data_IF_489481073207
#
_entry.id   IF_489481073207
#
_cell.length_a   1.000
_cell.length_b   1.000
_cell.length_c   1.000
_cell.angle_alpha   90.00
_cell.angle_beta   90.00
_cell.angle_gamma   90.00
#
_symmetry.space_group_name_H-M   'P 1'
#
loop_
_entity.id
_entity.type
_entity.pdbx_description
1 polymer ?
#
# COMPACT_ATOMS: atom_id res chain seq x y z
N UNK A 1 3.14 6.22 14.27
CA UNK A 1 2.73 6.36 13.29
C UNK A 1 1.58 6.03 13.08
N UNK A 2 1.10 5.09 13.71
CA UNK A 2 -0.36 4.36 13.52
C UNK A 2 -1.14 4.78 15.27
N UNK A 3 -0.45 5.43 16.36
CA UNK A 3 -0.76 6.19 17.43
C UNK A 3 -1.14 7.42 16.65
N UNK A 4 -0.88 8.29 15.55
CA UNK A 4 -1.05 9.45 15.39
C UNK A 4 -2.58 9.40 14.15
N UNK A 5 -2.87 8.05 14.24
CA UNK A 5 -4.34 7.80 13.55
C UNK A 5 -5.33 7.26 14.85
N UNK A 6 -5.03 6.60 15.19
CA UNK A 6 -5.21 6.62 16.83
C UNK A 6 -4.46 8.10 17.08
N UNK A 7 -5.41 8.56 18.58
CA UNK A 7 -5.55 10.05 18.60
C UNK A 7 -6.17 11.28 17.39
N UNK A 8 -5.99 11.36 16.57
CA UNK A 8 -6.80 11.89 14.91
C UNK A 8 -8.02 11.78 15.07
N UNK A 9 -8.42 10.51 15.00
CA UNK A 9 -9.60 9.62 14.63
C UNK A 9 -10.78 10.40 16.03
N UNK A 10 -10.21 9.95 16.92
CA UNK A 10 -10.87 10.82 18.05
C UNK A 10 -10.45 12.69 18.83
N UNK A 11 -9.52 12.51 18.03
CA UNK A 11 -9.24 14.28 18.36
C UNK A 11 -10.50 14.96 17.19
N UNK A 12 -10.67 14.48 16.40
CA UNK A 12 -12.05 14.97 15.38
C UNK A 12 -13.16 14.53 15.67
N UNK A 13 -13.36 13.52 16.25
CA UNK A 13 -15.15 12.93 16.98
C UNK A 13 -15.00 14.05 18.34
N UNK A 14 -14.17 14.49 19.23
CA UNK A 14 -14.11 15.77 20.30
C UNK A 14 -14.38 16.84 19.98
N UNK A 15 -13.67 17.21 18.96
CA UNK A 15 -13.74 18.97 18.54
C UNK A 15 -14.62 19.44 18.09
N UNK A 16 -15.72 18.67 17.94
CA UNK A 16 -16.93 18.93 16.91
C UNK A 16 -18.46 18.84 17.65
N UNK A 17 -18.38 18.02 18.93
CA UNK A 17 -19.59 17.29 19.14
C UNK A 17 -19.69 18.78 20.66
N UNK A 18 -20.78 18.80 20.86
CA UNK A 18 -21.08 20.09 21.86
C UNK A 18 -21.41 19.04 23.43
N UNK A 19 -21.01 17.64 23.54
CA UNK A 19 -21.01 16.69 24.29
C UNK A 19 -19.53 16.62 25.01
N UNK A 20 -19.30 17.17 26.61
CA UNK A 20 -18.34 16.67 27.63
C UNK A 20 -17.69 15.26 27.08
N UNK A 21 -16.04 15.75 26.94
CA UNK A 21 -15.39 14.43 26.59
C UNK A 21 -15.41 13.53 27.39
N UNK A 22 -15.60 13.31 28.75
CA UNK A 22 -15.60 12.11 29.31
C UNK A 22 -16.70 11.12 28.85
N UNK A 23 -18.04 11.80 28.35
CA UNK A 23 -19.44 11.48 28.62
C UNK A 23 -18.95 10.96 26.68
N UNK A 24 -18.70 10.82 25.88
CA UNK A 24 -18.41 10.66 24.72
C UNK A 24 -16.94 9.48 24.77
N UNK A 25 -16.34 9.37 25.56
CA UNK A 25 -15.29 8.26 25.86
C UNK A 25 -16.00 7.34 26.83
N UNK A 26 -17.12 7.70 27.95
CA UNK A 26 -18.14 6.76 28.25
C UNK A 26 -18.63 5.87 27.31
N UNK A 27 -19.67 6.72 26.64
CA UNK A 27 -20.23 6.29 25.42
C UNK A 27 -19.64 5.23 24.69
N UNK A 28 -18.38 5.38 24.05
CA UNK A 28 -17.38 4.53 23.18
C UNK A 28 -17.12 3.32 23.79
N UNK A 29 -16.48 3.83 25.00
CA UNK A 29 -16.55 2.34 25.84
C UNK A 29 -17.54 1.30 26.47
N UNK A 30 -19.01 1.99 26.70
CA UNK A 30 -20.20 0.93 26.69
C UNK A 30 -20.68 0.57 25.59
N UNK A 31 -20.22 1.02 24.46
CA UNK A 31 -20.62 0.46 22.61
C UNK A 31 -19.13 -0.56 22.15
N UNK A 32 -18.47 -1.17 23.53
CA UNK A 32 -17.17 -1.61 22.98
C UNK A 32 -15.82 -1.01 21.84
N UNK A 33 -15.97 0.45 21.60
CA UNK A 33 -15.28 0.92 20.87
C UNK A 33 -14.16 1.92 22.08
N UNK A 34 -12.72 0.39 22.64
CA UNK A 34 -11.65 1.22 23.19
C UNK A 34 -11.12 2.06 21.99
N UNK A 35 -10.65 3.38 22.77
CA UNK A 35 -9.47 3.84 22.50
C UNK A 35 -8.48 4.46 23.52
N UNK A 36 -7.43 4.63 22.79
CA UNK A 36 -6.28 5.00 23.00
C UNK A 36 -4.93 6.00 22.72
N UNK A 37 -5.08 7.08 23.45
CA UNK A 37 -4.38 8.39 22.87
C UNK A 37 -2.74 7.67 22.88
N UNK A 38 -1.76 8.25 22.33
CA UNK A 38 -0.44 8.12 22.21
C UNK A 38 0.37 8.25 22.97
N UNK A 39 0.01 9.77 23.67
CA UNK A 39 0.40 10.81 24.30
C UNK A 39 -0.57 10.73 26.19
N UNK A 40 0.25 11.00 26.82
CA UNK A 40 -0.66 11.41 28.42
C UNK A 40 -0.92 12.63 28.22
N UNK A 41 0.08 13.93 27.68
CA UNK A 41 -0.54 14.76 27.35
C UNK A 41 -1.57 15.35 26.41
N UNK A 42 -2.30 14.90 25.76
CA UNK A 42 -3.80 14.71 25.16
C UNK A 42 -4.40 14.38 26.22
N UNK A 43 -4.51 13.60 27.09
CA UNK A 43 -5.56 12.87 27.79
C UNK A 43 -5.58 14.45 28.94
N UNK A 44 -4.17 14.98 29.21
CA UNK A 44 -4.23 16.04 30.15
C UNK A 44 -4.92 17.76 29.37
N UNK A 45 -4.44 17.53 28.18
CA UNK A 45 -5.30 18.83 27.33
C UNK A 45 -6.84 18.04 27.35
N UNK A 46 -7.33 17.14 27.22
CA UNK A 46 -8.72 17.38 27.24
C UNK A 46 -9.52 17.02 28.59
N UNK A 47 -8.68 16.96 29.54
CA UNK A 47 -9.09 17.30 30.82
C UNK A 47 -9.00 18.57 31.59
N UNK A 48 -8.16 18.98 30.76
CA UNK A 48 -7.58 20.69 30.95
C UNK A 48 -9.22 21.20 30.28
N UNK A 49 -9.40 21.18 29.14
CA UNK A 49 -10.75 21.51 28.32
C UNK A 49 -11.94 21.40 29.25
N UNK A 50 -11.90 20.03 29.04
CA UNK A 50 -13.69 19.14 30.20
C UNK A 50 -13.64 20.20 31.33
N UNK A 51 -12.57 20.66 32.22
CA UNK A 51 -12.64 21.69 33.50
C UNK A 51 -12.69 23.25 33.35
N UNK A 52 -11.96 23.63 32.31
CA UNK A 52 -12.41 24.94 31.48
C UNK A 52 -13.93 25.54 31.21
N UNK A 53 -14.35 24.44 30.41
CA UNK A 53 -15.68 24.15 29.55
C UNK A 53 -15.40 25.02 27.72
N UNK A 54 -13.93 24.71 27.96
CA UNK A 54 -13.29 25.15 26.18
C UNK A 54 -13.46 23.70 25.37
N UNK A 55 -13.21 24.26 23.96
CA UNK A 55 -12.17 22.86 23.16
C UNK A 55 -11.29 23.52 22.66
N UNK A 56 -10.35 24.46 23.15
CA UNK A 56 -9.61 24.99 22.83
C UNK A 56 -8.37 24.20 22.22
N UNK A 57 -8.01 23.59 23.51
CA UNK A 57 -6.82 22.39 24.07
C UNK A 57 -6.80 21.35 22.71
N UNK A 58 -8.12 20.88 22.67
CA UNK A 58 -8.31 19.49 21.63
C UNK A 58 -8.08 19.92 20.09
N UNK A 59 -8.52 21.34 20.10
CA UNK A 59 -8.61 21.78 18.74
C UNK A 59 -6.77 22.14 18.35
N UNK A 60 -6.74 22.80 19.17
CA UNK A 60 -4.71 22.98 18.71
C UNK A 60 -4.58 21.73 18.80
N UNK A 61 -4.64 20.68 19.69
CA UNK A 61 -3.96 19.32 18.96
C UNK A 61 -4.19 18.77 17.50
N UNK A 62 -5.44 18.44 17.36
CA UNK A 62 -6.12 18.56 16.00
C UNK A 62 -4.92 19.23 14.84
N UNK A 63 -5.59 20.16 14.78
CA UNK A 63 -4.82 21.26 14.41
C UNK A 63 -2.78 20.75 14.20
N UNK A 64 -2.27 20.47 15.54
CA UNK A 64 -1.07 20.02 15.37
C UNK A 64 -0.65 19.08 14.68
N UNK A 65 -1.60 17.98 14.88
CA UNK A 65 -1.63 16.62 14.07
C UNK A 65 -1.88 16.73 12.84
N UNK A 66 -3.07 17.18 12.35
CA UNK A 66 -3.04 18.09 10.57
C UNK A 66 -1.96 18.17 9.81
N UNK A 67 -1.28 19.22 10.68
CA UNK A 67 0.14 19.68 10.42
C UNK A 67 0.88 18.64 10.37
N UNK A 68 1.32 18.04 11.43
CA UNK A 68 2.25 16.51 11.30
C UNK A 68 2.08 15.94 10.00
N UNK A 69 0.74 15.00 9.98
CA UNK A 69 0.15 14.40 8.90
C UNK A 69 0.94 15.47 7.55
N UNK A 70 0.62 16.68 7.29
CA UNK A 70 0.71 17.32 5.88
C UNK A 70 2.38 17.34 5.66
N UNK A 71 3.17 17.80 6.88
CA UNK A 71 4.55 17.84 6.77
C UNK A 71 5.30 16.58 6.61
N UNK A 72 4.59 15.60 7.01
CA UNK A 72 4.94 13.76 6.84
C UNK A 72 4.65 13.52 5.35
N UNK A 73 3.59 13.85 4.62
CA UNK A 73 3.17 13.94 3.60
C UNK A 73 4.75 14.21 2.35
N UNK A 74 4.51 15.36 2.67
CA UNK A 74 5.62 16.17 1.78
C UNK A 74 6.88 15.56 2.01
N UNK A 75 7.05 15.27 3.11
CA UNK A 75 8.56 14.53 3.33
C UNK A 75 8.70 12.87 2.64
N UNK A 76 7.37 12.63 2.77
CA UNK A 76 7.16 11.38 2.03
C UNK A 76 7.21 11.28 0.50
N UNK A 77 6.65 12.51 0.00
CA UNK A 77 6.60 12.71 -1.53
C UNK A 77 7.87 13.02 -2.04
N UNK A 78 9.05 13.45 -1.58
CA UNK A 78 10.42 13.52 -1.70
C UNK A 78 11.03 12.23 -1.36
N UNK A 79 11.11 11.51 -0.46
CA UNK A 79 11.56 10.06 0.09
C UNK A 79 10.99 9.21 -0.97
N UNK A 80 9.86 8.81 -1.33
CA UNK A 80 9.05 8.11 -2.50
C UNK A 80 9.84 8.28 -3.63
N UNK A 81 9.97 9.17 -3.95
CA UNK A 81 10.72 9.54 -5.67
C UNK A 81 12.21 9.07 -5.74
N UNK A 82 13.13 9.18 -4.70
CA UNK A 82 14.09 8.40 -4.37
C UNK A 82 14.68 7.10 -4.24
N UNK A 83 13.26 6.88 -3.45
CA UNK A 83 13.21 5.83 -2.72
C UNK A 83 12.69 4.32 -4.24
N UNK A 84 11.97 4.99 -4.73
CA UNK A 84 11.90 4.56 -6.05
C UNK A 84 12.80 4.25 -7.15
N UNK A 85 13.77 4.92 -6.90
CA UNK A 85 14.62 5.23 -8.02
C UNK A 85 15.64 4.10 -7.54
N UNK A 86 15.76 4.28 -6.30
CA UNK A 86 16.95 3.22 -5.58
C UNK A 86 16.43 1.27 -5.94
N UNK A 87 15.04 1.51 -5.91
CA UNK A 87 14.43 0.05 -6.00
C UNK A 87 14.42 0.06 -7.65
N UNK A 88 14.43 0.59 -8.44
CA UNK A 88 14.36 0.61 -9.84
C UNK A 88 15.82 0.46 -9.98
N UNK A 89 16.67 1.00 -9.32
CA UNK A 89 18.18 0.41 -10.04
C UNK A 89 18.42 -1.08 -9.89
N UNK A 90 18.02 -1.06 -8.16
CA UNK A 90 18.12 -2.45 -7.72
C UNK A 90 17.56 -3.51 -8.85
N UNK A 91 16.44 -3.75 -9.08
CA UNK A 91 15.85 -4.42 -9.63
C UNK A 91 16.34 -4.99 -10.94
N UNK A 92 17.34 -3.88 -11.74
CA UNK A 92 17.97 -4.15 -13.01
C UNK A 92 19.33 -4.46 -12.95
N UNK A 93 19.95 -4.19 -11.95
CA UNK A 93 21.24 -4.14 -11.78
C UNK A 93 21.65 -5.60 -10.80
N UNK A 94 20.51 -6.45 -10.00
CA UNK A 94 20.44 -7.40 -9.72
C UNK A 94 20.30 -8.72 -10.68
N UNK A 95 19.73 -8.78 -11.76
CA UNK A 95 20.18 -10.28 -12.43
C UNK A 95 21.25 -9.71 -13.44
N UNK A 96 21.36 -8.67 -14.18
CA UNK A 96 22.77 -8.49 -14.59
C UNK A 96 23.84 -8.78 -13.73
N UNK A 97 23.84 -8.44 -12.22
CA UNK A 97 25.20 -9.45 -11.51
C UNK A 97 24.94 -10.60 -11.44
N UNK A 98 23.91 -11.08 -11.37
CA UNK A 98 23.57 -12.75 -11.36
C UNK A 98 23.87 -13.08 -12.22
N UNK A 99 23.66 -12.44 -13.74
CA UNK A 99 24.21 -13.17 -15.22
C UNK A 99 25.84 -13.33 -15.23
N UNK A 100 25.95 -12.22 -14.80
CA UNK A 100 28.35 -11.89 -14.67
C UNK A 100 28.36 -13.12 -13.81
N UNK A 101 28.15 -13.36 -12.28
CA UNK A 101 28.47 -13.60 -11.37
C UNK A 101 28.66 -15.08 -11.77
N UNK A 102 27.39 -15.74 -12.32
CA UNK A 102 26.90 -17.26 -12.83
C UNK A 102 27.49 -17.39 -13.98
N UNK A 103 28.62 -17.05 -14.39
CA UNK A 103 29.79 -17.17 -15.69
C UNK A 103 30.86 -17.31 -15.34
N UNK A 104 31.22 -16.93 -14.50
CA UNK A 104 32.70 -16.82 -13.67
C UNK A 104 32.63 -17.68 -12.03
N UNK A 105 31.58 -17.85 -11.57
CA UNK A 105 31.47 -18.35 -10.13
C UNK A 105 29.84 -18.95 -9.88
N UNK A 106 29.71 -19.86 -10.36
CA UNK A 106 28.32 -20.52 -10.26
C UNK A 106 27.96 -20.93 -8.75
N UNK A 107 28.47 -21.38 -8.01
CA UNK A 107 28.65 -21.49 -6.89
C UNK A 107 27.34 -20.22 -6.20
N UNK A 108 28.22 -19.05 -6.02
CA UNK A 108 27.91 -17.86 -5.42
C UNK A 108 26.65 -17.27 -5.87
N UNK A 109 26.05 -17.60 -6.85
CA UNK A 109 24.91 -17.28 -7.81
C UNK A 109 23.71 -17.45 -6.33
N UNK A 110 23.63 -18.70 -6.15
CA UNK A 110 22.85 -19.21 -5.31
C UNK A 110 22.65 -18.23 -3.71
N UNK A 111 23.85 -18.20 -3.61
CA UNK A 111 24.16 -16.95 -2.16
C UNK A 111 23.71 -16.17 -2.51
N UNK A 112 24.17 -15.67 -3.80
CA UNK A 112 24.15 -14.17 -4.38
C UNK A 112 22.34 -13.51 -4.20
N UNK A 113 21.64 -14.62 -5.10
CA UNK A 113 20.07 -14.87 -5.30
C UNK A 113 19.37 -14.23 -4.00
N UNK A 114 19.60 -15.14 -2.84
CA UNK A 114 19.20 -14.69 -1.51
C UNK A 114 19.41 -13.46 -0.80
N UNK A 115 20.98 -12.97 -1.09
CA UNK A 115 21.02 -11.35 -0.58
C UNK A 115 20.39 -10.74 -1.15
N UNK A 116 20.22 -11.11 -2.56
CA UNK A 116 19.40 -9.62 -3.27
C UNK A 116 17.79 -9.87 -2.79
N UNK A 117 17.61 -10.96 -2.99
CA UNK A 117 15.96 -11.01 -2.33
C UNK A 117 15.76 -10.47 -0.97
N UNK A 118 16.43 -10.65 0.10
CA UNK A 118 16.35 -10.08 1.19
C UNK A 118 16.95 -8.43 1.02
N UNK A 119 17.56 -8.29 0.14
CA UNK A 119 17.93 -6.66 0.57
C UNK A 119 16.38 -5.87 -0.04
N UNK A 120 16.04 -6.67 -1.63
CA UNK A 120 14.84 -6.05 -1.79
C UNK A 120 13.54 -6.36 -0.74
N UNK A 121 13.67 -7.57 0.15
CA UNK A 121 12.27 -7.28 1.27
C UNK A 121 13.06 -6.40 2.11
N UNK A 122 13.93 -6.08 2.34
CA UNK A 122 14.56 -5.25 3.34
C UNK A 122 14.19 -3.64 3.23
N UNK A 123 14.21 -3.41 1.59
CA UNK A 123 13.70 -1.84 0.74
C UNK A 123 12.18 -1.78 1.01
N UNK A 124 11.48 -3.02 0.58
CA UNK A 124 10.50 -3.25 1.22
C UNK A 124 9.61 -2.79 2.99
N UNK A 125 10.50 -2.65 3.96
CA UNK A 125 9.95 -3.10 5.20
C UNK A 125 10.55 -1.74 5.10
N UNK A 126 11.00 -1.02 4.68
CA UNK A 126 11.89 0.24 4.82
C UNK A 126 10.55 1.25 3.90
N UNK A 127 10.03 0.98 2.89
CA UNK A 127 9.33 1.86 2.65
C UNK A 127 7.87 1.96 3.03
N UNK A 128 6.95 0.75 3.98
CA UNK A 128 5.94 0.34 4.77
C UNK A 128 6.08 1.03 5.51
N UNK A 129 7.05 1.29 6.48
CA UNK A 129 7.19 2.56 7.31
C UNK A 129 7.69 3.90 7.53
N UNK A 130 7.66 3.94 5.34
CA UNK A 130 7.83 5.52 5.02
C UNK A 130 6.82 6.11 4.88
N UNK A 131 5.70 5.29 4.46
CA UNK A 131 4.46 5.27 4.20
C UNK A 131 3.09 6.31 4.85
N UNK A 132 2.98 7.42 4.59
CA UNK A 132 2.16 8.12 5.52
C UNK A 132 1.16 7.24 5.84
N UNK A 133 0.68 6.17 6.97
CA UNK A 133 -0.50 5.36 7.03
C UNK A 133 -1.90 6.15 7.80
N UNK A 134 -2.24 7.36 6.36
CA UNK A 134 -2.92 8.49 7.31
C UNK A 134 -4.29 7.70 7.49
N UNK A 135 -4.80 6.60 7.32
CA UNK A 135 -6.04 5.71 6.98
C UNK A 135 -5.80 4.67 7.27
N UNK A 136 -6.51 4.02 8.67
CA UNK A 136 -7.00 3.06 9.13
C UNK A 136 -7.89 2.01 8.09
N UNK A 137 -7.65 0.98 7.25
CA UNK A 137 -7.92 0.27 6.97
C UNK A 137 -8.03 -0.98 7.41
N UNK A 138 -9.39 -1.62 7.25
CA UNK A 138 -10.41 -2.81 7.72
C UNK A 138 -9.37 -4.11 7.30
N UNK A 139 -8.28 -4.42 7.31
CA UNK A 139 -7.73 -5.35 7.29
C UNK A 139 -8.00 -6.54 7.79
N UNK A 140 -8.91 -7.45 6.55
CA UNK A 140 -8.99 -8.88 6.18
C UNK A 140 -7.22 -9.64 5.68
N UNK A 141 -6.44 -9.85 6.62
CA UNK A 141 -4.97 -10.19 6.65
C UNK A 141 -5.06 -11.49 6.17
N UNK A 142 -6.16 -12.38 6.19
CA UNK A 142 -6.05 -13.72 6.12
C UNK A 142 -6.51 -14.30 4.94
N UNK A 143 -7.19 -13.60 4.12
CA UNK A 143 -8.23 -13.55 2.37
C UNK A 143 -6.42 -12.96 1.63
N UNK A 144 -5.96 -12.02 2.40
CA UNK A 144 -5.00 -11.54 1.25
C UNK A 144 -3.72 -11.98 1.38
N UNK A 145 -3.28 -12.64 2.58
CA UNK A 145 -2.43 -13.38 2.40
C UNK A 145 -2.42 -14.84 1.91
N UNK A 146 -3.57 -15.25 2.10
CA UNK A 146 -4.36 -16.46 1.44
C UNK A 146 -3.76 -16.70 -0.26
N UNK A 147 -4.43 -14.96 -0.49
CA UNK A 147 -3.82 -15.03 -2.28
C UNK A 147 -2.38 -14.78 -2.64
N UNK A 148 -1.83 -14.53 -2.19
CA UNK A 148 -0.17 -14.36 -1.66
C UNK A 148 0.36 -15.64 -1.75
N UNK A 149 0.30 -16.56 -0.71
CA UNK A 149 0.64 -17.64 -0.84
C UNK A 149 -0.02 -18.52 -1.89
N UNK A 150 -0.81 -18.77 -2.10
CA UNK A 150 -1.84 -19.24 -3.59
C UNK A 150 -1.25 -19.21 -4.87
N UNK A 151 -0.71 -17.93 -4.91
CA UNK A 151 0.08 -17.07 -6.09
C UNK A 151 1.51 -17.82 -6.15
N UNK A 152 2.12 -17.30 -4.98
CA UNK A 152 3.70 -18.06 -4.99
C UNK A 152 3.67 -19.28 -4.84
N UNK A 153 3.02 -20.39 -4.48
CA UNK A 153 3.03 -22.01 -4.55
C UNK A 153 2.70 -22.69 -5.88
N UNK A 154 1.90 -22.15 -6.33
CA UNK A 154 1.44 -22.52 -7.60
C UNK A 154 2.51 -22.09 -8.78
N UNK A 155 2.85 -20.77 -8.75
CA UNK A 155 4.03 -20.47 -9.51
C UNK A 155 4.89 -21.21 -9.54
N UNK A 156 5.31 -21.40 -8.41
CA UNK A 156 6.64 -22.36 -7.61
C UNK A 156 6.46 -23.66 -8.88
N UNK A 157 5.25 -24.12 -8.46
CA UNK A 157 4.93 -25.82 -8.90
C UNK A 157 5.29 -25.33 -10.58
N UNK A 158 4.77 -24.35 -11.56
CA UNK A 158 4.86 -24.71 -12.76
C UNK A 158 6.07 -23.92 -12.74
N UNK A 159 7.35 -23.35 -12.01
CA UNK A 159 8.43 -22.79 -12.91
C UNK A 159 9.14 -24.27 -12.26
N UNK A 160 9.05 -25.25 -12.07
CA UNK A 160 9.82 -26.86 -11.46
C UNK A 160 9.58 -27.58 -12.60
N UNK A 161 8.09 -27.25 -13.41
CA UNK A 161 7.72 -28.59 -14.42
C UNK A 161 7.61 -28.16 -15.70
N UNK A 162 7.65 -26.89 -15.62
CA UNK A 162 7.72 -25.87 -17.01
C UNK A 162 8.50 -24.85 -16.92
N UNK A 163 8.05 -23.73 -17.92
CA UNK A 163 9.36 -22.67 -17.86
C UNK A 163 8.60 -21.36 -17.46
N UNK A 164 9.26 -20.21 -16.88
CA UNK A 164 9.33 -19.07 -16.53
C UNK A 164 7.71 -18.36 -17.02
N UNK A 165 7.55 -18.50 -18.11
CA UNK A 165 6.08 -18.10 -18.73
C UNK A 165 5.26 -18.85 -18.29
N UNK A 166 5.12 -20.04 -18.10
CA UNK A 166 3.80 -21.01 -17.73
C UNK A 166 3.30 -20.39 -16.31
N UNK A 167 4.70 -20.41 -15.75
CA UNK A 167 4.33 -20.05 -14.29
C UNK A 167 4.12 -18.67 -14.24
N UNK A 168 4.28 -17.64 -15.21
CA UNK A 168 3.96 -16.21 -14.74
C UNK A 168 2.69 -16.17 -15.32
N UNK A 169 2.17 -17.03 -16.32
CA UNK A 169 0.34 -17.02 -16.77
C UNK A 169 -0.48 -17.90 -15.71
N UNK A 170 0.34 -18.80 -15.01
CA UNK A 170 -0.09 -19.34 -13.97
C UNK A 170 -0.41 -18.54 -12.63
N UNK A 171 0.44 -17.48 -12.37
CA UNK A 171 0.61 -16.19 -11.62
C UNK A 171 -0.65 -15.33 -12.10
N UNK A 172 -0.61 -14.82 -13.03
CA UNK A 172 -2.26 -14.01 -13.41
C UNK A 172 -3.57 -14.59 -13.60
N UNK A 173 -3.25 -15.83 -13.97
CA UNK A 173 -4.71 -16.65 -13.74
C UNK A 173 -5.66 -17.00 -12.43
N UNK A 174 -4.42 -17.05 -11.20
CA UNK A 174 -4.86 -17.43 -10.14
C UNK A 174 -4.85 -16.39 -9.31
N UNK A 175 -4.46 -15.24 -9.32
CA UNK A 175 -4.28 -14.04 -8.68
C UNK A 175 -5.69 -13.20 -9.42
N UNK A 176 -6.02 -12.87 -10.49
CA UNK A 176 -7.21 -12.24 -11.53
C UNK A 176 -8.31 -12.38 -10.73
N UNK A 177 -9.03 -13.29 -9.62
CA UNK A 177 -9.67 -13.10 -8.78
C UNK A 177 -10.39 -12.30 -7.38
N UNK A 178 -8.81 -12.56 -7.04
CA UNK A 178 -8.43 -11.29 -5.99
C UNK A 178 -8.33 -10.23 -6.95
N UNK A 179 -7.56 -9.66 -7.53
CA UNK A 179 -7.46 -8.61 -7.70
C UNK A 179 -8.97 -8.13 -8.21
N UNK A 180 -9.78 -8.68 -9.13
CA UNK A 180 -11.42 -8.24 -9.27
C UNK A 180 -11.75 -7.82 -7.42
N UNK A 181 -11.72 -8.83 -6.56
CA UNK A 181 -11.80 -8.78 -5.17
C UNK A 181 -11.52 -7.10 -4.71
N UNK A 182 -9.90 -6.98 -4.77
CA UNK A 182 -9.00 -5.75 -4.28
C UNK A 182 -9.65 -4.27 -5.25
N UNK A 183 -10.09 -4.53 -6.84
CA UNK A 183 -10.52 -3.52 -6.94
C UNK A 183 -11.75 -2.87 -6.55
N UNK A 184 -12.54 -4.48 -6.53
CA UNK A 184 -14.26 -3.65 -5.74
C UNK A 184 -14.38 -3.24 -4.35
N UNK A 185 -13.16 -3.72 -3.63
CA UNK A 185 -12.78 -2.77 -2.05
C UNK A 185 -12.35 -1.20 -2.41
N UNK A 186 -11.67 -1.23 -3.30
CA UNK A 186 -10.76 -0.25 -3.50
C UNK A 186 -12.41 0.92 -4.35
N UNK A 187 -13.25 0.61 -4.69
CA UNK A 187 -14.41 1.29 -5.51
C UNK A 187 -15.36 1.45 -4.15
N UNK A 188 -15.26 0.63 -3.53
CA UNK A 188 -16.47 1.11 -2.16
C UNK A 188 -15.29 1.90 -0.81
N UNK A 189 -14.38 1.81 -0.87
CA UNK A 189 -13.44 3.09 -0.13
C UNK A 189 -13.50 4.42 -0.61
N UNK A 190 -13.23 4.76 -1.98
CA UNK A 190 -13.50 5.90 -2.94
C UNK A 190 -15.04 6.32 -2.67
N UNK A 191 -15.95 5.42 -2.59
CA UNK A 191 -17.43 5.29 -2.22
C UNK A 191 -17.91 6.39 -0.90
N UNK A 192 -17.07 5.50 0.14
CA UNK A 192 -17.43 5.85 0.56
C UNK A 192 -17.11 6.74 1.50
N UNK A 193 -15.85 7.39 0.92
CA UNK A 193 -15.63 8.55 1.54
C UNK A 193 -16.20 10.10 0.69
N UNK A 194 -16.68 9.97 -0.64
CA UNK A 194 -17.45 10.81 -1.46
C UNK A 194 -19.38 10.59 -0.44
N UNK A 195 -19.49 9.39 -0.29
CA UNK A 195 -20.64 9.55 0.45
C UNK A 195 -20.43 10.13 1.80
N UNK A 196 -19.76 10.21 2.89
CA UNK A 196 -19.40 11.12 4.02
C UNK A 196 -19.60 12.51 3.42
N UNK A 197 -18.77 13.26 2.35
CA UNK A 197 -18.84 14.49 1.92
C UNK A 197 -20.33 14.81 1.67
N UNK A 198 -20.93 14.09 1.14
CA UNK A 198 -22.56 14.44 1.01
C UNK A 198 -23.68 14.09 1.84
N UNK A 199 -22.87 13.35 2.80
CA UNK A 199 -23.51 13.09 4.80
C UNK A 199 -23.34 14.30 5.12
N UNK A 200 -22.27 14.59 5.30
CA UNK A 200 -21.88 15.79 5.61
C UNK A 200 -22.97 17.03 5.49
N UNK A 201 -22.51 17.39 4.25
CA UNK A 201 -23.42 18.49 3.42
C UNK A 201 -24.78 18.85 4.05
N UNK A 202 -25.58 17.17 4.10
CA UNK A 202 -27.03 17.10 4.46
C UNK A 202 -27.02 17.64 5.63
N UNK A 203 -25.63 17.10 6.46
CA UNK A 203 -26.35 17.20 8.38
C UNK A 203 -25.72 18.09 8.05
N UNK A 204 -25.13 19.29 7.54
CA UNK A 204 -24.86 20.90 7.72
C UNK A 204 -26.24 21.97 7.60
N UNK A 205 -26.53 21.43 6.32
CA UNK A 205 -27.89 21.80 5.77
C UNK A 205 -29.39 21.68 6.71
N UNK A 206 -29.38 20.67 7.30
CA UNK A 206 -30.31 20.62 8.32
C UNK A 206 -30.09 20.04 9.68
N UNK A 207 -29.06 20.80 10.10
CA UNK A 207 -28.37 20.25 11.89
C UNK A 207 -29.51 20.21 12.80
N UNK A 208 -30.54 20.64 12.91
CA UNK A 208 -31.83 20.63 13.98
C UNK A 208 -32.22 19.05 13.73
N UNK A 209 -32.41 18.90 12.41
CA UNK A 209 -33.41 17.81 12.11
C UNK A 209 -32.35 16.63 11.28
N UNK A 210 -31.18 16.06 11.67
CA UNK A 210 -30.06 15.40 11.02
C UNK A 210 -30.39 13.88 10.64
N UNK A 211 -31.44 13.84 11.57
CA UNK A 211 -31.87 12.30 11.11
C UNK A 211 -33.29 12.24 10.37
N UNK A 212 -33.63 13.06 9.73
CA UNK A 212 -34.73 13.68 9.22
C UNK A 212 -33.52 13.52 7.32
N UNK A 213 -32.52 13.89 7.13
CA UNK A 213 -32.03 14.24 6.33
C UNK A 213 -30.85 13.02 5.98
N UNK A 214 -30.50 12.24 7.07
CA UNK A 214 -29.82 11.08 7.20
C UNK A 214 -30.26 10.27 8.37
N UNK A 215 -30.69 8.90 7.48
CA UNK A 215 -31.49 8.25 8.48
C UNK A 215 -29.53 7.36 9.68
N UNK A 216 -30.28 7.32 10.67
CA UNK A 216 -29.27 7.18 12.06
C UNK A 216 -28.21 5.82 11.66
N UNK A 217 -29.09 4.50 10.97
CA UNK A 217 -28.45 3.73 10.19
C UNK A 217 -27.21 4.06 9.70
N UNK A 218 -27.25 4.40 8.73
CA UNK A 218 -26.27 5.23 7.82
C UNK A 218 -24.91 5.74 8.78
N UNK A 219 -25.43 6.00 10.03
CA UNK A 219 -24.17 6.81 10.62
C UNK A 219 -23.47 5.99 11.82
N UNK A 220 -24.33 4.87 11.93
CA UNK A 220 -23.43 3.67 13.00
C UNK A 220 -23.26 2.64 11.90
N UNK A 221 -22.74 2.34 10.90
CA UNK A 221 -22.22 1.70 9.95
C UNK A 221 -21.33 1.54 10.03
N UNK A 222 -20.63 0.10 9.81
CA UNK A 222 -19.62 0.09 9.41
C UNK A 222 -18.97 0.62 8.70
N UNK A 223 -17.66 1.18 8.47
CA UNK A 223 -17.13 1.83 7.56
C UNK A 223 -15.08 1.11 7.37
N UNK A 224 -15.03 1.33 6.82
CA UNK A 224 -13.50 0.95 5.95
C UNK A 224 -12.29 1.70 6.09
N UNK A 225 -12.36 2.99 6.94
CA UNK A 225 -11.85 3.90 7.50
C UNK A 225 -12.35 4.07 8.64
N UNK A 226 -11.14 4.41 9.23
CA UNK A 226 -11.39 5.24 10.83
C UNK A 226 -11.93 6.21 10.68
N UNK A 227 -11.36 7.32 10.24
CA UNK A 227 -12.14 8.80 10.04
C UNK A 227 -13.56 9.06 9.28
N UNK A 228 -13.81 8.27 8.78
CA UNK A 228 -14.86 7.80 8.27
C UNK A 228 -16.13 7.56 9.21
N UNK A 229 -15.55 6.54 10.46
CA UNK A 229 -16.23 6.31 11.59
C UNK A 229 -16.52 7.41 12.43
N UNK A 230 -15.15 8.09 12.39
CA UNK A 230 -15.13 9.47 13.61
C UNK A 230 -15.98 10.43 12.71
N UNK A 231 -16.32 10.84 11.84
CA UNK A 231 -17.29 11.87 10.70
C UNK A 231 -18.55 11.36 11.23
N UNK A 232 -18.95 10.25 11.01
CA UNK A 232 -20.14 9.61 11.45
C UNK A 232 -20.38 9.28 12.66
N UNK A 233 -19.69 9.28 13.68
CA UNK A 233 -20.19 9.10 14.84
C UNK A 233 -20.19 10.71 15.13
N UNK A 234 -19.47 11.81 14.64
CA UNK A 234 -19.72 13.35 15.20
C UNK A 234 -21.25 13.64 14.96
N UNK A 235 -21.62 12.99 13.79
CA UNK A 235 -22.76 13.58 13.21
C UNK A 235 -23.73 12.59 14.33
N UNK A 236 -23.39 11.71 13.89
CA UNK A 236 -24.78 10.82 15.20
C UNK A 236 -24.56 11.68 16.73
N UNK A 237 -23.74 12.05 17.33
CA UNK A 237 -23.69 12.34 18.39
C UNK A 237 -24.34 14.24 18.53
N UNK A 238 -23.83 14.84 17.47
CA UNK A 238 -24.26 16.48 17.02
C UNK A 238 -25.85 16.15 16.86
N UNK A 239 -26.69 15.08 16.65
CA UNK A 239 -27.88 15.27 16.46
C UNK A 239 -28.54 15.35 18.11
N UNK A 240 -28.01 14.91 18.83
CA UNK A 240 -28.57 15.14 20.36
C UNK A 240 -27.82 16.30 21.18
N UNK A 241 -26.42 16.90 20.93
CA UNK A 241 -25.46 17.81 21.68
C UNK A 241 -25.56 19.36 21.06
N UNK A 242 -25.39 19.05 19.96
CA UNK A 242 -25.38 19.84 18.75
C UNK A 242 -24.12 19.81 17.82
N UNK A 243 -23.74 20.93 16.85
CA UNK A 243 -22.42 21.58 16.91
C UNK A 243 -22.08 22.54 16.97
N UNK A 244 -20.65 22.64 17.15
CA UNK A 244 -20.03 24.13 17.37
C UNK A 244 -19.82 24.69 16.36
N UNK A 245 -18.98 24.10 15.65
CA UNK A 245 -18.48 24.68 14.14
C UNK A 245 -19.08 24.05 12.87
N UNK A 246 -19.94 23.99 12.36
CA UNK A 246 -20.38 23.62 11.38
C UNK A 246 -18.94 23.56 10.15
N UNK A 247 -18.24 24.88 9.98
CA UNK A 247 -17.61 25.43 9.06
C UNK A 247 -15.97 24.85 9.13
N UNK A 248 -16.21 24.57 10.33
CA UNK A 248 -14.86 24.48 10.84
C UNK A 248 -14.66 22.51 10.31
N UNK A 249 -15.67 21.95 10.81
CA UNK A 249 -16.10 20.62 10.79
C UNK A 249 -15.79 20.27 9.20
N UNK A 250 -16.47 20.83 8.47
CA UNK A 250 -16.64 21.16 6.65
C UNK A 250 -15.10 20.79 6.35
N UNK A 251 -14.63 22.16 6.36
CA UNK A 251 -13.28 22.11 5.97
C UNK A 251 -12.15 21.46 6.96
N UNK A 252 -12.08 20.69 8.22
CA UNK A 252 -11.00 19.55 8.09
C UNK A 252 -11.51 18.63 7.80
N UNK A 253 -12.40 18.04 7.65
CA UNK A 253 -12.78 16.55 6.95
C UNK A 253 -12.49 16.93 4.66
N UNK A 254 -12.52 18.35 4.21
CA UNK A 254 -12.32 18.55 3.00
C UNK A 254 -10.87 18.66 3.00
N UNK A 255 -10.02 18.95 3.59
CA UNK A 255 -8.96 19.02 4.41
C UNK A 255 -8.27 17.38 4.35
N UNK A 256 -8.52 16.90 4.98
CA UNK A 256 -8.24 15.65 5.24
C UNK A 256 -8.90 14.11 3.34
N UNK A 257 -9.77 14.56 2.92
CA UNK A 257 -10.11 14.05 1.72
C UNK A 257 -9.36 14.29 1.16
N UNK A 258 -8.96 15.60 0.75
CA UNK A 258 -8.47 16.40 -0.41
C UNK A 258 -6.60 15.61 0.09
N UNK A 259 -6.62 15.74 1.19
CA UNK A 259 -5.17 15.05 1.57
C UNK A 259 -4.89 13.45 1.27
N UNK A 260 -6.18 12.47 1.55
CA UNK A 260 -6.26 11.08 0.83
C UNK A 260 -5.99 11.03 -0.68
N UNK A 261 -7.07 11.65 -1.12
CA UNK A 261 -7.21 12.01 -2.76
C UNK A 261 -5.79 12.00 -3.35
N UNK A 262 -5.08 13.60 -2.80
CA UNK A 262 -3.52 13.19 -3.20
C UNK A 262 -2.50 12.31 -3.46
N UNK A 263 -2.68 11.37 -1.86
CA UNK A 263 -1.29 10.90 -1.72
C UNK A 263 -1.59 9.43 -2.34
N UNK A 264 -3.38 9.12 -2.77
CA UNK A 264 -3.21 7.72 -3.40
C UNK A 264 -3.31 7.99 -4.75
N UNK A 265 -3.57 9.15 -5.57
CA UNK A 265 -2.95 9.58 -6.80
C UNK A 265 -1.99 9.75 -6.83
N UNK A 266 -0.84 10.32 -6.32
CA UNK A 266 0.36 9.58 -6.88
C UNK A 266 0.96 8.49 -6.38
N UNK A 267 0.92 8.02 -5.56
CA UNK A 267 1.24 6.41 -4.58
C UNK A 267 0.43 5.57 -6.25
N UNK A 268 -0.67 5.50 -6.69
CA UNK A 268 -0.96 4.73 -7.92
C UNK A 268 0.11 5.30 -9.17
N UNK A 269 0.05 6.24 -9.65
CA UNK A 269 0.93 7.18 -10.72
C UNK A 269 2.43 6.51 -10.65
N UNK A 270 2.80 6.65 -9.55
CA UNK A 270 3.98 6.48 -9.08
C UNK A 270 4.39 4.28 -9.00
N UNK A 271 3.64 3.65 -8.52
CA UNK A 271 3.35 2.53 -9.10
C UNK A 271 2.95 2.08 -10.04
N UNK A 272 2.43 2.25 -10.99
CA UNK A 272 1.95 2.60 -12.82
C UNK A 272 3.18 2.26 -13.03
N UNK A 273 3.78 4.04 -13.26
CA UNK A 273 5.25 3.90 -13.73
C UNK A 273 6.28 3.01 -13.67
N UNK A 274 6.13 2.08 -12.09
CA UNK A 274 7.47 1.19 -12.02
C UNK A 274 6.76 -0.32 -12.49
N UNK A 275 5.70 -0.17 -13.67
CA UNK A 275 5.42 -1.38 -14.11
C UNK A 275 6.05 -1.51 -15.42
N UNK A 276 6.84 -0.26 -16.07
CA UNK A 276 7.84 -0.34 -17.23
C UNK A 276 9.09 -0.45 -16.78
N UNK A 277 9.45 -0.21 -15.26
CA UNK A 277 11.01 -1.21 -15.00
C UNK A 277 11.05 -2.71 -14.85
N UNK A 278 9.32 -3.01 -14.19
CA UNK A 278 9.57 -4.44 -14.47
C UNK A 278 9.07 -5.58 -16.06
N UNK A 279 8.90 -4.43 -16.93
CA UNK A 279 8.78 -4.37 -18.36
C UNK A 279 9.92 -5.04 -18.68
N UNK A 280 11.12 -3.82 -18.26
CA UNK A 280 12.28 -3.81 -19.42
C UNK A 280 13.44 -4.88 -18.04
N UNK A 281 12.88 -5.42 -16.82
CA UNK A 281 13.52 -6.84 -16.28
C UNK A 281 13.33 -7.50 -17.38
N UNK A 282 11.87 -8.18 -17.43
CA UNK A 282 11.72 -8.90 -18.44
C UNK A 282 12.40 -8.64 -19.90
N UNK A 283 12.78 -8.32 -19.97
CA UNK A 283 12.86 -7.72 -21.69
C UNK A 283 14.67 -7.91 -21.43
N UNK A 284 15.33 -7.11 -20.64
CA UNK A 284 16.97 -7.45 -20.23
C UNK A 284 17.06 -8.73 -20.13
N UNK A 285 16.07 -9.44 -19.31
CA UNK A 285 16.38 -10.73 -18.85
C UNK A 285 16.41 -11.65 -19.92
N UNK A 286 15.61 -11.76 -20.96
CA UNK A 286 15.12 -12.49 -22.11
C UNK A 286 16.25 -12.00 -23.07
N UNK A 287 17.07 -11.04 -23.21
CA UNK A 287 18.23 -10.93 -24.23
C UNK A 287 19.37 -11.63 -23.52
N UNK A 288 19.65 -11.22 -22.59
CA UNK A 288 20.79 -12.14 -22.02
C UNK A 288 21.21 -13.31 -22.32
N UNK A 289 19.33 -14.01 -21.50
CA UNK A 289 19.76 -15.67 -21.68
C UNK A 289 19.62 -16.01 -23.06
N UNK A 290 19.60 -15.26 -24.23
CA UNK A 290 19.67 -15.51 -25.35
C UNK A 290 21.16 -15.21 -26.31
N UNK A 291 21.64 -14.06 -25.58
CA UNK A 291 23.10 -14.24 -26.01
C UNK A 291 23.88 -15.46 -25.09
N UNK A 292 23.81 -15.50 -23.98
CA UNK A 292 24.03 -16.71 -23.22
C UNK A 292 23.93 -18.04 -23.95
N UNK A 293 23.01 -18.44 -24.75
CA UNK A 293 22.22 -19.28 -25.76
C UNK A 293 23.15 -19.32 -27.24
N UNK A 294 23.55 -18.36 -27.63
CA UNK A 294 24.28 -17.99 -28.79
C UNK A 294 25.83 -17.78 -28.95
N UNK A 295 26.00 -17.64 -27.80
CA UNK A 295 27.43 -17.82 -27.20
C UNK A 295 28.59 -18.88 -27.29
N UNK A 296 29.42 -19.10 -28.01
CA UNK A 296 30.58 -20.60 -28.14
C UNK A 296 31.33 -20.52 -27.09
N UNK A 297 30.76 -21.15 -25.92
CA UNK A 297 31.70 -20.94 -24.45
C UNK A 297 32.04 -22.33 -24.35
N UNK A 298 32.07 -22.97 -25.09
CA UNK A 298 33.17 -24.20 -25.13
C UNK A 298 34.32 -23.29 -25.54
N UNK A 299 35.01 -22.39 -26.52
CA UNK A 299 36.02 -21.53 -26.57
C UNK A 299 36.62 -20.96 -24.75
N UNK A 300 35.34 -20.93 -23.89
CA UNK A 300 35.86 -19.94 -23.04
C UNK A 300 35.76 -20.59 -21.72
N UNK A 301 35.50 -22.02 -22.16
CA UNK A 301 36.15 -23.46 -21.10
C UNK A 301 37.07 -23.14 -20.68
N UNK A 302 37.91 -22.89 -21.96
CA UNK A 302 39.93 -23.02 -21.73
C UNK A 302 39.96 -21.82 -20.75
N UNK A 303 39.33 -20.76 -20.07
CA UNK A 303 40.07 -19.68 -18.90
C UNK A 303 38.90 -19.46 -17.85
N UNK A 304 37.99 -20.20 -18.28
CA UNK A 304 36.98 -20.19 -17.16
C UNK A 304 36.43 -21.57 -16.44
N UNK A 305 36.39 -21.75 -15.66
CA UNK A 305 35.12 -22.99 -14.68
C UNK A 305 34.04 -22.04 -15.27
N UNK A 306 33.01 -22.89 -16.13
CA UNK A 306 31.60 -22.37 -16.90
C UNK A 306 30.72 -23.60 -15.78
N UNK A 307 30.03 -22.58 -14.91
CA UNK A 307 28.66 -23.82 -14.47
C UNK A 307 27.92 -24.51 -15.38
N UNK A 308 27.23 -24.90 -14.93
CA UNK A 308 25.63 -25.72 -15.39
C UNK A 308 24.58 -24.28 -16.10
N UNK A 309 24.77 -24.97 -17.54
CA UNK A 309 23.75 -23.43 -17.95
C UNK A 309 22.28 -23.68 -17.28
N UNK A 310 22.33 -24.32 -17.57
CA UNK A 310 20.55 -25.71 -16.75
C UNK A 310 20.20 -24.71 -15.45
N UNK A 311 21.14 -24.63 -14.67
CA UNK A 311 20.88 -24.15 -13.33
C UNK A 311 20.87 -22.71 -12.88
N UNK A 312 22.05 -22.11 -13.90
CA UNK A 312 21.92 -20.79 -13.95
C UNK A 312 20.78 -20.26 -14.46
N UNK A 313 20.10 -20.40 -15.58
CA UNK A 313 18.84 -19.98 -16.17
C UNK A 313 17.93 -20.15 -15.10
N UNK A 314 17.40 -21.78 -14.31
CA UNK A 314 16.57 -21.75 -13.90
C UNK A 314 16.65 -20.98 -12.31
N UNK A 315 18.20 -20.93 -11.62
CA UNK A 315 18.24 -19.87 -10.70
C UNK A 315 17.74 -18.75 -11.34
N UNK A 316 18.03 -18.01 -12.15
CA UNK A 316 17.64 -16.50 -12.93
C UNK A 316 16.18 -16.51 -12.84
N UNK A 317 15.54 -17.68 -13.68
CA UNK A 317 14.21 -17.75 -13.23
C UNK A 317 13.30 -17.56 -11.97
N UNK A 318 14.02 -18.25 -10.98
CA UNK A 318 13.36 -18.13 -9.32
C UNK A 318 13.80 -16.96 -8.89
N UNK A 319 14.71 -16.26 -9.50
CA UNK A 319 14.68 -14.56 -9.09
C UNK A 319 14.01 -13.87 -9.13
N UNK A 320 13.52 -14.08 -11.13
CA UNK A 320 12.57 -12.79 -11.78
C UNK A 320 11.17 -12.98 -11.01
N UNK A 321 10.88 -15.09 -10.60
CA UNK A 321 9.76 -14.58 -10.37
C UNK A 321 9.42 -14.46 -8.69
N UNK A 322 10.50 -14.47 -7.92
CA UNK A 322 10.79 -14.38 -6.79
C UNK A 322 10.38 -12.46 -6.62
N UNK A 323 11.23 -11.80 -7.39
CA UNK A 323 11.28 -10.54 -7.37
C UNK A 323 9.59 -9.77 -7.96
N UNK A 324 9.23 -10.72 -9.11
CA UNK A 324 7.77 -9.96 -9.09
C UNK A 324 6.75 -9.81 -8.14
N UNK A 325 6.69 -11.27 -7.39
CA UNK A 325 6.10 -11.06 -5.93
C UNK A 325 5.86 -10.13 -5.25
N UNK A 326 7.93 -9.83 -4.77
CA UNK A 326 8.32 -8.79 -4.10
C UNK A 326 7.66 -7.17 -4.19
N UNK A 327 8.21 -7.38 -5.84
CA UNK A 327 7.57 -5.96 -6.40
C UNK A 327 6.26 -5.34 -6.56
N UNK A 328 5.37 -6.77 -6.64
CA UNK A 328 3.83 -6.27 -6.19
C UNK A 328 3.53 -6.30 -4.93
N UNK A 329 4.48 -6.21 -4.33
CA UNK A 329 3.72 -5.95 -2.69
C UNK A 329 3.96 -4.68 -2.57
N UNK A 330 5.56 -4.14 -3.26
CA UNK A 330 5.53 -2.96 -3.22
C UNK A 330 5.37 -2.12 -3.42
N UNK A 331 4.57 -2.08 -5.05
CA UNK A 331 3.61 -1.23 -5.53
C UNK A 331 2.36 -1.29 -4.69
N UNK A 332 1.84 -2.24 -3.73
CA UNK A 332 0.65 -1.95 -2.92
C UNK A 332 0.84 -1.19 -2.10
N UNK A 333 2.11 -1.42 -1.91
CA UNK A 333 2.61 -0.65 -0.25
C UNK A 333 2.75 1.20 -0.84
N UNK A 334 3.13 1.03 -2.02
CA UNK A 334 3.50 2.75 -2.72
C UNK A 334 2.26 3.28 -3.12
N UNK A 335 1.04 2.35 -3.16
CA UNK A 335 -0.17 3.07 -3.74
C UNK A 335 -0.96 3.31 -2.76
N UNK A 336 -0.76 2.66 -1.81
CA UNK A 336 -1.82 2.70 -0.60
C UNK A 336 -1.85 2.57 0.76
N UNK A 337 -0.17 2.56 0.91
CA UNK A 337 0.71 2.20 1.95
C UNK A 337 0.07 0.90 3.22
N UNK A 338 -0.85 -0.19 2.46
CA UNK A 338 -0.97 -1.36 2.97
C UNK A 338 -0.76 -2.54 1.99
N UNK A 339 -1.01 -3.88 2.18
CA UNK A 339 -0.78 -4.70 1.33
C UNK A 339 -2.29 -5.47 0.52
N UNK A 340 -3.27 -4.06 0.92
CA UNK A 340 -4.73 -4.99 0.54
C UNK A 340 -4.63 -4.82 -1.46
N UNK A 341 -3.84 -4.06 -1.66
CA UNK A 341 -3.76 -4.17 -3.67
C UNK A 341 -2.80 -5.22 -3.53
N UNK A 342 -2.21 -5.34 -2.86
CA UNK A 342 -1.10 -6.44 -3.79
C UNK A 342 -1.78 -7.43 -5.16
N UNK A 343 -3.06 -8.29 -4.61
CA UNK A 343 -3.72 -9.20 -5.12
C UNK A 343 -4.27 -8.35 -6.56
N UNK A 344 -4.29 -7.24 -6.65
CA UNK A 344 -4.09 -6.18 -7.68
C UNK A 344 -2.79 -5.97 -8.60
N UNK A 345 -2.27 -5.57 -7.90
CA UNK A 345 -0.72 -5.68 -8.39
C UNK A 345 0.03 -7.13 -8.97
N UNK A 346 0.10 -8.08 -8.49
CA UNK A 346 0.32 -9.26 -9.48
C UNK A 346 0.09 -9.28 -10.21
N UNK A 347 -1.26 -9.19 -10.45
CA UNK A 347 -1.17 -9.78 -12.25
C UNK A 347 -0.80 -8.80 -13.12
N UNK A 348 -0.96 -7.70 -12.84
CA UNK A 348 -0.44 -6.47 -13.56
C UNK A 348 1.57 -6.19 -13.93
N UNK A 349 2.33 -6.76 -12.44
CA UNK A 349 3.61 -6.97 -12.79
C UNK A 349 3.92 -8.33 -13.38
N UNK A 350 3.02 -9.18 -13.07
CA UNK A 350 3.40 -10.90 -14.14
C UNK A 350 3.53 -10.74 -15.17
N UNK A 351 1.86 -9.83 -15.69
CA UNK A 351 1.54 -9.52 -17.29
C UNK A 351 3.02 -8.42 -18.11
N UNK A 352 3.12 -7.68 -17.46
CA UNK A 352 4.76 -6.63 -17.90
C UNK A 352 5.45 -7.49 -17.52
N UNK A 353 6.17 -7.77 -17.34
CA UNK A 353 7.08 -8.81 -16.88
C UNK A 353 7.34 -10.15 -18.49
N UNK A 354 6.01 -10.93 -18.54
CA UNK A 354 5.73 -11.56 -19.63
C UNK A 354 5.96 -10.75 -20.90
N UNK A 355 5.40 -9.49 -20.98
CA UNK A 355 5.22 -8.78 -21.87
C UNK A 355 7.02 -8.94 -22.51
N UNK A 356 7.84 -8.19 -21.31
CA UNK A 356 8.85 -7.59 -21.56
C UNK A 356 9.62 -9.41 -22.15
N UNK A 357 9.68 -10.09 -21.49
CA UNK A 357 10.35 -11.70 -21.73
C UNK A 357 10.08 -11.71 -22.99
N UNK A 358 8.50 -11.69 -23.61
CA UNK A 358 8.54 -12.28 -25.13
C UNK A 358 8.69 -11.33 -26.28
N UNK A 359 8.87 -9.78 -25.48
CA UNK A 359 9.32 -9.19 -26.90
C UNK A 359 10.92 -9.08 -26.69
N UNK A 360 11.77 -9.45 -25.33
CA UNK A 360 13.23 -9.32 -25.67
C UNK A 360 13.87 -10.99 -26.52
N UNK A 361 12.82 -11.30 -26.11
CA UNK A 361 13.39 -12.73 -27.08
C UNK A 361 13.41 -12.55 -28.78
N UNK A 362 12.08 -11.92 -28.77
CA UNK A 362 12.04 -11.52 -30.54
C UNK A 362 13.14 -10.60 -31.28
N UNK A 363 13.82 -9.67 -30.26
CA UNK A 363 14.80 -8.89 -31.13
C UNK A 363 15.91 -9.23 -31.67
N UNK A 364 16.29 -10.70 -31.10
CA UNK A 364 17.56 -11.31 -31.49
C UNK A 364 16.97 -12.63 -32.60
N UNK A 365 15.97 -12.59 -33.13
CA UNK A 365 15.53 -13.96 -34.10
C UNK A 365 15.29 -12.95 -35.26
N UNK A 366 15.05 -11.87 -35.22
CA UNK A 366 15.00 -11.03 -36.41
C UNK A 366 16.43 -10.20 -36.75
N UNK A 367 16.87 -10.26 -36.06
CA UNK A 367 18.51 -10.15 -36.38
C UNK A 367 19.71 -10.23 -36.52
#
# INVERSE_FOLDING_TARGET
MKDLLEDLEMLFLLSFIDAPPSYVMTWLKNRGIGYKFSSERIEERIREDERTGTKEGIRSVLEETIKSLEFKLETFSNRVDNISEVYTITLLVAPVMLYAVGLFQPETVKVSLWVLLLLNGLLLVLFRDLHPRVFKLKTNSSSILGSIALSVVLSFIFLKIENLRVSLVAQILTSLPFAVSALRRWRRMESELRENHTILLKALTEPFHLFRAVPPGLLTAETYFGISRSLRLTLYLSSFWGIEEKSALLFTYEKIYNFYKKTTRKGFLNAAMNLLTIFLLGFASAIVKNILKTLPLDAMQQWVTIGDKSELFWTIDVYVMLASILYALGLSIISLGSLEMAPFWIPLVSTALLLGEVLGERLLVYG
#
